data_IF_384060510774
#
_entry.id   IF_384060510774
#
_cell.length_a   1.000
_cell.length_b   1.000
_cell.length_c   1.000
_cell.angle_alpha   90.00
_cell.angle_beta   90.00
_cell.angle_gamma   90.00
#
_symmetry.space_group_name_H-M   'P 1'
#
loop_
_entity.id
_entity.type
_entity.pdbx_description
1 polymer ?
#
# COMPACT_ATOMS: atom_id res chain seq x y z
N UNK A 1 24.72 11.29 -8.13
CA UNK A 1 24.65 10.37 -6.66
C UNK A 1 23.23 11.40 -6.47
N UNK A 2 22.38 10.39 -5.80
CA UNK A 2 20.89 10.99 -5.56
C UNK A 2 21.16 11.86 -4.19
N UNK A 3 20.89 13.08 -4.39
CA UNK A 3 20.61 14.53 -2.85
C UNK A 3 19.82 13.76 -1.94
N UNK A 4 20.59 13.11 -0.92
CA UNK A 4 19.85 13.08 0.55
C UNK A 4 19.87 14.51 1.21
N UNK A 5 18.68 14.41 1.56
CA UNK A 5 17.80 15.70 2.00
C UNK A 5 18.19 15.20 3.11
N UNK A 6 18.26 14.51 4.29
CA UNK A 6 18.05 13.74 5.41
C UNK A 6 19.73 13.85 5.53
N UNK A 7 20.10 14.40 6.32
CA UNK A 7 21.57 14.71 6.68
C UNK A 7 22.26 13.07 7.43
N UNK A 8 23.11 12.41 7.80
CA UNK A 8 23.76 11.21 8.78
C UNK A 8 23.42 11.74 10.08
N UNK A 9 23.09 12.94 10.90
CA UNK A 9 23.09 12.84 11.99
C UNK A 9 21.92 13.71 12.21
N UNK A 10 20.45 13.39 11.62
CA UNK A 10 19.16 13.51 11.35
C UNK A 10 18.51 11.85 11.20
N UNK A 11 19.71 11.21 10.33
CA UNK A 11 19.14 9.84 10.62
C UNK A 11 19.39 9.18 12.08
N UNK A 12 20.71 9.36 12.09
CA UNK A 12 21.03 8.61 13.76
C UNK A 12 20.14 9.36 14.53
N UNK A 13 19.82 10.49 14.81
CA UNK A 13 18.71 11.40 15.96
C UNK A 13 17.56 10.56 15.74
N UNK A 14 17.31 10.24 14.32
CA UNK A 14 15.56 9.87 14.30
C UNK A 14 15.93 8.20 14.65
N UNK A 15 16.74 7.65 14.38
CA UNK A 15 16.53 6.01 14.85
C UNK A 15 16.79 5.69 16.32
N UNK A 16 17.27 7.23 17.19
CA UNK A 16 17.17 6.95 18.73
C UNK A 16 15.90 7.48 18.99
N UNK A 17 15.20 8.25 18.70
CA UNK A 17 13.71 8.48 18.40
C UNK A 17 12.23 7.79 18.01
N UNK A 18 13.05 6.94 17.52
CA UNK A 18 11.59 6.00 16.44
C UNK A 18 12.00 4.56 17.56
N UNK A 19 9.98 4.53 17.91
CA UNK A 19 9.90 3.15 18.79
C UNK A 19 10.35 2.01 17.87
N UNK A 20 9.99 0.93 18.55
CA UNK A 20 10.77 -0.31 17.94
C UNK A 20 9.46 -1.36 18.87
N UNK A 21 9.16 -2.87 17.93
CA UNK A 21 8.57 -3.94 18.52
C UNK A 21 9.37 -4.24 19.82
N UNK A 22 8.68 -4.79 20.77
CA UNK A 22 7.31 -5.41 20.99
C UNK A 22 6.62 -4.52 21.34
N UNK A 23 5.21 -3.90 20.45
CA UNK A 23 4.06 -3.68 20.83
C UNK A 23 3.37 -4.13 21.87
N UNK A 24 2.47 -3.25 22.46
CA UNK A 24 1.65 -3.80 23.98
C UNK A 24 0.75 -4.69 23.57
N UNK A 25 0.28 -5.80 24.52
CA UNK A 25 -0.99 -6.91 24.00
C UNK A 25 -1.79 -6.26 23.60
N UNK A 26 -2.52 -6.56 22.67
CA UNK A 26 -3.71 -6.08 22.17
C UNK A 26 -3.90 -4.75 21.12
N UNK A 27 -2.71 -4.08 20.80
CA UNK A 27 -2.44 -3.54 19.21
C UNK A 27 -3.14 -3.42 18.69
N UNK A 28 -3.52 -2.72 17.59
CA UNK A 28 -4.48 -2.41 16.82
C UNK A 28 -3.68 -2.04 15.64
N UNK A 29 -2.32 -1.17 15.96
CA UNK A 29 -2.02 -0.32 15.13
C UNK A 29 -0.92 -1.32 14.14
N UNK A 30 -0.46 -2.15 14.67
CA UNK A 30 1.25 -2.88 14.24
C UNK A 30 2.52 -1.71 13.93
N UNK A 31 2.78 -2.13 13.13
CA UNK A 31 4.23 -1.30 12.48
C UNK A 31 4.25 0.33 12.38
N UNK A 32 2.42 0.76 12.53
CA UNK A 32 2.38 2.05 12.66
C UNK A 32 3.04 2.53 14.01
N UNK A 33 2.79 2.06 15.22
CA UNK A 33 3.25 2.76 16.31
C UNK A 33 4.61 3.13 16.01
N UNK A 34 5.67 2.16 15.27
CA UNK A 34 6.92 3.58 15.08
C UNK A 34 6.52 4.63 14.72
N UNK A 35 5.74 5.31 14.05
CA UNK A 35 5.36 6.45 13.53
C UNK A 35 5.56 7.51 14.83
N UNK A 36 6.51 9.01 15.08
CA UNK A 36 6.47 9.63 16.45
C UNK A 36 7.61 10.18 15.72
N UNK A 37 7.87 11.60 16.52
CA UNK A 37 9.14 11.92 16.86
C UNK A 37 10.24 11.81 15.99
N UNK A 38 10.87 10.91 16.16
CA UNK A 38 11.99 10.34 15.08
C UNK A 38 11.75 10.21 13.58
N UNK A 39 10.51 9.81 13.33
CA UNK A 39 10.39 9.76 12.38
C UNK A 39 9.32 11.15 11.41
N UNK A 40 9.49 11.77 11.73
CA UNK A 40 8.54 13.15 11.86
C UNK A 40 10.01 13.90 11.45
N UNK A 41 11.10 13.71 12.33
CA UNK A 41 12.04 14.63 12.07
C UNK A 41 12.68 14.64 10.68
N UNK A 42 12.99 13.00 9.92
CA UNK A 42 13.41 13.43 8.78
C UNK A 42 12.25 13.76 8.20
N UNK A 43 11.01 13.42 8.14
CA UNK A 43 9.92 14.17 7.09
C UNK A 43 9.74 15.16 6.70
N UNK A 44 9.90 16.02 7.85
CA UNK A 44 9.92 17.39 8.19
C UNK A 44 11.15 18.22 7.12
N UNK A 45 12.61 17.21 6.87
CA UNK A 45 13.41 18.06 6.16
C UNK A 45 12.58 17.82 4.32
N UNK A 46 12.18 16.99 3.81
CA UNK A 46 11.70 16.84 2.52
C UNK A 46 10.31 18.49 2.33
N UNK A 47 9.55 18.05 3.53
CA UNK A 47 8.84 19.76 3.96
C UNK A 47 9.93 21.22 3.40
N UNK A 48 10.92 21.16 4.22
CA UNK A 48 11.23 22.56 3.71
C UNK A 48 12.90 22.43 2.69
N UNK A 49 12.73 21.51 2.06
CA UNK A 49 13.94 21.42 1.12
C UNK A 49 13.15 22.08 0.05
N UNK A 50 14.69 23.24 -0.41
CA UNK A 50 14.24 23.79 -1.51
C UNK A 50 14.05 23.40 -2.85
N UNK A 51 13.01 23.70 -3.88
CA UNK A 51 12.89 23.22 -5.03
C UNK A 51 11.35 21.74 -4.36
N UNK A 52 11.71 21.52 -3.17
CA UNK A 52 10.50 20.58 -2.91
C UNK A 52 8.97 20.54 -4.04
N UNK A 53 8.16 19.61 -3.84
CA UNK A 53 7.16 19.19 -5.24
C UNK A 53 6.20 18.56 -4.42
N UNK A 54 5.14 18.63 -4.71
CA UNK A 54 3.60 17.68 -3.84
C UNK A 54 3.49 16.83 -5.22
N UNK A 55 3.48 15.12 -4.92
CA UNK A 55 2.95 14.28 -5.97
C UNK A 55 1.92 13.53 -5.51
N UNK A 56 0.53 13.49 -6.31
CA UNK A 56 -0.49 13.08 -5.99
C UNK A 56 -0.41 11.63 -6.64
N UNK A 57 -0.52 10.69 -5.32
CA UNK A 57 0.16 9.04 -5.45
C UNK A 57 -0.99 7.88 -5.75
N UNK A 58 -2.57 9.01 -5.68
CA UNK A 58 -4.28 8.18 -5.60
C UNK A 58 -4.13 8.47 -6.98
N UNK A 59 -5.02 7.35 -7.88
CA UNK A 59 -6.04 7.64 -9.06
C UNK A 59 -7.42 8.55 -8.62
N UNK A 60 -7.56 8.85 -9.31
CA UNK A 60 -9.40 9.65 -9.06
C UNK A 60 -9.89 8.15 -9.17
N UNK A 61 -11.30 8.50 -8.39
CA UNK A 61 -11.80 7.16 -8.27
C UNK A 61 -13.28 7.29 -9.23
N UNK A 62 -13.85 6.89 -10.45
CA UNK A 62 -15.19 6.79 -11.26
C UNK A 62 -15.38 5.52 -11.36
N UNK A 63 -16.48 5.94 -12.38
CA UNK A 63 -17.52 4.53 -12.93
C UNK A 63 -16.98 3.73 -13.79
N UNK A 64 -15.94 3.97 -14.31
CA UNK A 64 -15.18 3.35 -15.23
C UNK A 64 -14.03 3.04 -15.07
N UNK A 65 -12.89 3.01 -13.70
CA UNK A 65 -12.25 3.16 -13.44
C UNK A 65 -11.73 1.61 -13.72
N UNK A 66 -10.21 0.56 -13.10
CA UNK A 66 -10.09 -1.04 -12.99
C UNK A 66 -10.77 -1.37 -11.98
N UNK A 67 -11.64 -2.05 -11.87
CA UNK A 67 -12.40 -2.48 -10.87
C UNK A 67 -11.89 -4.19 -10.38
N UNK A 68 -11.57 -3.73 -8.71
CA UNK A 68 -11.47 -5.24 -8.45
C UNK A 68 -12.51 -6.73 -8.61
N UNK A 69 -11.67 -7.89 -8.56
CA UNK A 69 -13.00 -8.90 -9.32
C UNK A 69 -13.32 -9.41 -8.04
N UNK A 70 -12.78 -8.61 -6.40
CA UNK A 70 -12.96 -9.30 -5.19
C UNK A 70 -13.44 -8.50 -4.39
N UNK A 71 -14.53 -7.54 -5.22
CA UNK A 71 -15.52 -6.35 -4.81
C UNK A 71 -16.40 -6.24 -5.47
N UNK A 72 -17.78 -5.68 -5.14
CA UNK A 72 -18.50 -4.43 -5.97
C UNK A 72 -17.89 -3.09 -6.75
N UNK A 73 -17.95 -2.96 -7.91
CA UNK A 73 -17.40 -1.88 -8.53
C UNK A 73 -18.19 -0.88 -7.44
N UNK A 74 -17.24 0.28 -7.51
CA UNK A 74 -17.98 1.75 -7.00
C UNK A 74 -18.65 2.71 -8.16
N UNK A 75 -19.87 2.40 -8.05
CA UNK A 75 -20.64 3.19 -8.72
C UNK A 75 -21.03 4.82 -7.86
N UNK A 76 -21.21 5.74 -9.09
CA UNK A 76 -21.22 7.19 -8.33
C UNK A 76 -22.64 7.87 -9.03
N UNK A 77 -23.27 8.15 -8.74
CA UNK A 77 -24.66 8.54 -9.60
C UNK A 77 -24.93 10.20 -8.84
N UNK A 78 -24.61 11.12 -10.03
CA UNK A 78 -25.15 12.35 -9.77
C UNK A 78 -26.14 12.80 -9.34
N UNK A 79 -26.46 13.79 -8.39
CA UNK A 79 -28.20 14.41 -8.32
C UNK A 79 -28.00 15.77 -9.20
N UNK A 80 -29.32 16.06 -9.36
CA UNK A 80 -29.40 17.32 -9.85
C UNK A 80 -29.37 18.57 -9.28
N UNK A 81 -28.73 19.56 -9.16
CA UNK A 81 -28.54 20.75 -9.49
C UNK A 81 -29.34 21.46 -8.35
N UNK A 82 -30.02 21.86 -7.35
CA UNK A 82 -31.41 22.59 -7.11
C UNK A 82 -31.06 23.65 -6.57
N UNK A 83 -31.71 24.90 -6.44
CA UNK A 83 -31.97 26.09 -5.76
C UNK A 83 -32.49 25.85 -4.27
N UNK A 84 -31.78 26.68 -3.47
CA UNK A 84 -32.61 26.81 -2.01
C UNK A 84 -33.60 27.81 -2.20
N UNK A 85 -34.66 27.59 -1.42
CA UNK A 85 -35.51 28.46 -1.29
C UNK A 85 -35.49 29.40 -0.66
N UNK A 86 -35.84 30.49 -0.85
CA UNK A 86 -36.16 31.55 -0.59
C UNK A 86 -34.37 32.78 -0.40
N UNK A 87 -33.28 31.96 -1.02
CA UNK A 87 -32.14 32.47 -1.35
C UNK A 87 -31.80 32.52 -2.88
N UNK A 88 -30.35 32.73 -3.03
CA UNK A 88 -29.74 33.54 -4.13
C UNK A 88 -28.94 31.90 -4.55
N UNK A 89 -29.27 30.76 -3.43
CA UNK A 89 -28.13 30.02 -3.65
C UNK A 89 -28.61 28.49 -4.60
N UNK A 90 -27.93 28.24 -5.51
CA UNK A 90 -27.81 27.14 -6.14
C UNK A 90 -26.72 25.58 -5.33
N UNK A 91 -27.33 24.12 -5.07
CA UNK A 91 -26.63 23.79 -4.37
C UNK A 91 -25.91 22.49 -5.66
N UNK A 92 -25.50 22.03 -6.15
CA UNK A 92 -24.78 20.87 -6.20
C UNK A 92 -24.97 19.66 -5.44
N UNK A 93 -25.89 19.12 -5.45
CA UNK A 93 -26.47 18.30 -4.18
C UNK A 93 -24.87 16.81 -4.09
N UNK A 94 -24.82 16.31 -3.05
CA UNK A 94 -23.99 15.04 -3.18
C UNK A 94 -24.28 13.85 -3.80
N UNK A 95 -23.18 13.18 -4.80
CA UNK A 95 -23.29 12.31 -4.99
C UNK A 95 -23.96 10.83 -4.02
N UNK A 96 -24.34 10.00 -5.00
CA UNK A 96 -25.11 8.76 -4.23
C UNK A 96 -23.45 7.94 -4.23
N UNK A 97 -23.24 7.14 -3.77
CA UNK A 97 -22.54 6.20 -3.51
C UNK A 97 -22.68 4.74 -3.64
N UNK A 98 -22.54 3.59 -4.06
CA UNK A 98 -22.81 2.35 -4.13
C UNK A 98 -21.65 1.43 -4.41
N UNK A 99 -20.87 0.06 -4.08
CA UNK A 99 -20.29 -0.51 -4.17
C UNK A 99 -19.54 -0.91 -2.64
N UNK A 100 -18.30 -1.80 -2.89
CA UNK A 100 -17.53 -2.03 -2.05
C UNK A 100 -16.18 -0.92 -2.05
N UNK A 101 -15.74 0.17 -1.01
CA UNK A 101 -14.84 0.98 -1.29
C UNK A 101 -13.53 0.38 -0.54
N UNK A 102 -13.75 -0.45 0.14
CA UNK A 102 -12.32 -1.05 0.70
C UNK A 102 -11.25 -1.88 -0.13
N UNK A 103 -11.73 -2.10 -1.07
CA UNK A 103 -10.90 -3.03 -2.54
C UNK A 103 -10.69 -2.53 -4.11
N UNK A 104 -11.59 -1.09 -4.11
CA UNK A 104 -11.35 -0.48 -5.04
C UNK A 104 -10.30 0.65 -5.04
N UNK A 105 -10.00 1.45 -6.54
CA UNK A 105 -9.22 2.01 -6.76
C UNK A 105 -7.89 2.34 -5.75
N UNK A 106 -7.09 3.18 -5.79
CA UNK A 106 -5.85 3.09 -4.98
C UNK A 106 -6.91 3.30 -3.42
N UNK A 107 -6.20 1.86 -2.65
CA UNK A 107 -6.95 1.85 -1.22
C UNK A 107 -5.80 1.34 -0.68
N UNK A 108 -5.84 1.41 0.55
CA UNK A 108 -5.21 0.77 2.28
C UNK A 108 -6.36 -0.01 2.87
N UNK A 109 -5.68 -1.17 3.04
CA UNK A 109 -5.83 -2.53 4.02
C UNK A 109 -6.06 -2.50 5.22
N UNK A 110 -6.83 -2.97 6.00
CA UNK A 110 -6.88 -2.71 7.22
C UNK A 110 -6.28 -4.45 7.75
N UNK A 111 -5.48 -4.11 8.54
CA UNK A 111 -4.76 -5.01 9.58
C UNK A 111 -5.62 -6.89 9.80
N UNK A 112 -7.05 -6.31 10.00
CA UNK A 112 -8.22 -7.37 9.64
C UNK A 112 -7.98 -7.72 8.38
N UNK A 113 -8.14 -7.37 7.67
CA UNK A 113 -8.43 -7.59 5.77
C UNK A 113 -7.85 -9.01 5.80
N UNK A 114 -6.88 -9.71 6.15
CA UNK A 114 -6.60 -11.18 5.93
C UNK A 114 -6.51 -11.94 7.15
N UNK A 115 -6.70 -13.15 7.60
CA UNK A 115 -7.10 -14.07 8.89
C UNK A 115 -6.68 -14.82 8.15
N UNK A 116 -6.19 -16.08 8.66
CA UNK A 116 -5.21 -17.26 8.40
C UNK A 116 -5.66 -18.65 9.18
N UNK A 117 -5.59 -20.16 8.86
CA UNK A 117 -5.96 -20.94 10.02
C UNK A 117 -4.64 -22.02 9.46
N UNK A 118 -4.25 -22.78 10.34
CA UNK A 118 -3.26 -23.56 10.14
C UNK A 118 -3.21 -24.78 8.90
N UNK A 119 -4.51 -25.26 8.86
CA UNK A 119 -4.29 -26.29 7.85
C UNK A 119 -5.33 -25.66 6.92
N UNK A 120 -4.89 -26.19 5.44
CA UNK A 120 -5.32 -25.54 4.36
C UNK A 120 -6.89 -26.17 4.00
N UNK A 121 -7.94 -25.26 3.82
CA UNK A 121 -9.05 -25.72 3.45
C UNK A 121 -9.71 -26.28 2.56
N UNK A 122 -10.34 -27.55 2.76
CA UNK A 122 -10.63 -28.03 1.63
C UNK A 122 -12.18 -27.81 0.71
N UNK A 123 -12.25 -26.48 1.01
CA UNK A 123 -13.34 -26.08 -0.08
C UNK A 123 -14.18 -26.52 -0.04
N UNK A 124 -14.75 -27.68 1.05
CA UNK A 124 -16.16 -28.15 0.86
C UNK A 124 -17.07 -28.29 2.33
N UNK A 125 -16.13 -28.43 3.64
CA UNK A 125 -16.28 -28.72 4.66
C UNK A 125 -16.86 -27.24 4.95
N UNK A 126 -17.43 -27.09 6.62
CA UNK A 126 -17.83 -25.68 6.40
C UNK A 126 -16.19 -24.82 6.68
N UNK A 127 -16.20 -23.35 6.39
CA UNK A 127 -14.71 -23.54 6.73
C UNK A 127 -14.49 -22.81 8.55
N UNK A 128 -13.71 -22.97 8.96
CA UNK A 128 -13.34 -23.17 10.81
C UNK A 128 -12.77 -21.81 11.19
N UNK A 129 -13.71 -20.98 11.22
CA UNK A 129 -13.83 -19.65 11.58
C UNK A 129 -13.19 -19.71 13.02
N UNK A 130 -13.37 -20.59 14.22
CA UNK A 130 -12.96 -20.67 15.43
C UNK A 130 -11.31 -20.26 15.38
N UNK A 131 -10.84 -20.88 14.38
CA UNK A 131 -9.41 -21.21 14.04
C UNK A 131 -8.49 -19.84 13.69
N UNK A 132 -9.53 -19.32 13.02
CA UNK A 132 -8.94 -17.92 12.21
C UNK A 132 -8.01 -17.06 13.03
N UNK A 133 -7.22 -16.74 12.79
CA UNK A 133 -5.69 -15.86 13.40
C UNK A 133 -5.53 -14.48 12.65
N UNK A 134 -5.89 -13.70 13.49
CA UNK A 134 -5.49 -12.30 12.86
C UNK A 134 -3.88 -11.48 13.44
N UNK A 135 -3.57 -10.34 13.14
CA UNK A 135 -2.43 -9.87 13.76
C UNK A 135 -2.78 -9.68 14.92
N UNK A 136 -1.42 -9.52 15.51
CA UNK A 136 -1.28 -9.91 17.23
C UNK A 136 -2.00 -10.71 17.77
N UNK A 137 -1.93 -12.29 16.92
CA UNK A 137 -3.13 -13.29 17.98
C UNK A 137 -4.57 -13.02 18.06
N UNK A 138 -5.54 -12.13 17.24
CA UNK A 138 -6.58 -12.00 17.76
C UNK A 138 -7.09 -13.11 17.51
N UNK A 139 -8.22 -13.81 17.35
CA UNK A 139 -9.13 -14.70 17.05
C UNK A 139 -10.41 -14.19 16.49
N UNK A 140 -10.64 -15.24 15.66
CA UNK A 140 -12.63 -14.45 14.79
C UNK A 140 -13.25 -13.61 15.81
N UNK A 141 -13.75 -14.70 17.36
CA UNK A 141 -14.25 -14.21 17.80
C UNK A 141 -14.25 -12.70 18.56
N UNK A 142 -13.00 -11.96 18.32
CA UNK A 142 -12.39 -10.88 18.95
C UNK A 142 -12.70 -9.53 17.88
N UNK A 143 -12.19 -10.08 16.46
CA UNK A 143 -12.14 -9.22 15.11
C UNK A 143 -13.70 -8.96 14.73
N UNK A 144 -14.02 -9.98 14.76
CA UNK A 144 -15.51 -10.06 14.05
C UNK A 144 -16.20 -11.02 14.62
N UNK A 145 -16.83 -10.06 15.99
CA UNK A 145 -17.84 -11.38 16.62
C UNK A 145 -19.64 -12.06 16.11
N UNK A 146 -20.07 -11.24 14.93
CA UNK A 146 -21.13 -10.97 14.19
C UNK A 146 -20.62 -11.51 12.75
N UNK A 147 -20.45 -12.74 12.24
CA UNK A 147 -20.02 -12.94 10.89
C UNK A 147 -20.85 -11.87 9.65
N UNK A 148 -21.60 -11.22 10.05
CA UNK A 148 -22.14 -10.18 8.87
C UNK A 148 -22.21 -8.81 9.55
N UNK A 149 -21.61 -8.86 10.90
CA UNK A 149 -21.00 -7.73 11.26
C UNK A 149 -20.06 -6.90 10.18
N UNK A 150 -19.59 -5.71 10.82
CA UNK A 150 -18.31 -5.05 10.35
C UNK A 150 -17.53 -5.63 11.60
N UNK A 151 -16.31 -5.17 11.62
CA UNK A 151 -15.09 -5.39 12.29
C UNK A 151 -15.52 -4.57 13.61
N UNK A 152 -15.15 -5.27 14.79
CA UNK A 152 -15.24 -4.80 15.88
C UNK A 152 -13.36 -4.28 16.54
N UNK A 153 -12.12 -5.16 15.87
CA UNK A 153 -10.81 -4.89 16.12
C UNK A 153 -10.25 -4.83 14.75
N UNK A 154 -8.64 -4.14 14.55
CA UNK A 154 -8.09 -4.11 13.59
C UNK A 154 -8.95 -3.83 12.57
N UNK A 155 -10.12 -2.78 12.45
CA UNK A 155 -10.51 -2.19 11.50
C UNK A 155 -9.75 -0.72 10.69
N UNK A 156 -10.14 -0.74 9.36
CA UNK A 156 -9.11 0.63 8.90
C UNK A 156 -9.54 1.98 9.76
N UNK A 157 -10.35 1.98 10.59
CA UNK A 157 -10.42 2.99 11.35
C UNK A 157 -9.90 3.03 12.66
N UNK A 158 -9.06 1.84 12.76
CA UNK A 158 -7.68 1.57 14.04
C UNK A 158 -6.54 2.39 13.36
N UNK A 159 -6.33 1.79 12.20
CA UNK A 159 -4.95 2.87 11.28
C UNK A 159 -4.67 3.71 11.96
N UNK A 160 -3.52 4.46 12.28
CA UNK A 160 -3.39 5.58 12.17
C UNK A 160 -3.13 6.37 11.30
N UNK A 161 -3.27 7.77 11.23
CA UNK A 161 -2.42 8.72 10.33
C UNK A 161 -1.33 8.49 9.83
N UNK A 162 -0.98 8.01 8.43
CA UNK A 162 0.68 7.88 8.21
C UNK A 162 1.12 9.32 7.74
N UNK A 163 2.58 10.12 8.99
CA UNK A 163 3.16 10.97 8.39
C UNK A 163 4.41 10.45 8.47
N UNK A 164 5.06 10.20 7.28
CA UNK A 164 6.26 10.13 7.68
C UNK A 164 7.52 9.78 6.57
N UNK A 165 8.57 9.56 6.66
CA UNK A 165 9.42 9.31 5.08
C UNK A 165 8.72 7.95 4.65
N UNK A 166 9.40 8.20 3.26
CA UNK A 166 9.17 7.04 2.27
C UNK A 166 10.05 7.03 1.28
N UNK A 167 10.52 5.62 1.12
CA UNK A 167 11.87 5.23 0.04
C UNK A 167 11.03 4.72 -1.10
N UNK A 168 10.69 4.98 -1.68
CA UNK A 168 10.95 4.39 -3.73
C UNK A 168 11.74 4.05 -4.36
N UNK A 169 11.25 2.67 -4.40
CA UNK A 169 12.08 1.82 -5.17
C UNK A 169 12.09 1.93 -6.79
N UNK A 170 12.03 1.86 -7.86
CA UNK A 170 11.78 2.02 -9.29
C UNK A 170 12.45 0.47 -10.23
N UNK A 171 11.75 -0.21 -9.47
CA UNK A 171 12.14 -1.91 -9.98
C UNK A 171 11.32 -1.43 -11.77
N UNK A 172 11.02 -0.54 -12.53
CA UNK A 172 10.95 -1.01 -14.15
C UNK A 172 12.40 -0.38 -14.53
N UNK A 173 12.96 0.35 -13.76
CA UNK A 173 13.83 1.21 -14.05
C UNK A 173 15.13 0.48 -14.26
N UNK A 174 15.13 0.01 -12.63
CA UNK A 174 16.56 -0.89 -12.36
C UNK A 174 16.46 -2.01 -12.88
N UNK A 175 15.40 -2.91 -12.85
CA UNK A 175 15.26 -4.18 -12.83
C UNK A 175 14.58 -4.60 -13.95
N UNK A 176 13.53 -3.56 -15.07
CA UNK A 176 13.07 -4.02 -16.09
C UNK A 176 13.73 -3.12 -17.23
N UNK A 177 15.26 -2.47 -16.51
CA UNK A 177 15.85 -1.79 -18.08
C UNK A 177 14.76 -0.52 -18.58
N UNK A 178 13.72 0.33 -17.67
CA UNK A 178 13.02 0.78 -18.35
C UNK A 178 11.43 0.43 -18.70
N UNK A 179 11.53 -1.05 -19.02
CA UNK A 179 10.22 -1.58 -19.18
C UNK A 179 9.78 -2.10 -18.07
N UNK A 180 8.15 -2.38 -17.80
CA UNK A 180 7.11 -2.46 -16.78
C UNK A 180 7.84 -4.10 -16.75
N UNK A 181 7.73 -4.38 -14.97
CA UNK A 181 7.64 -5.66 -14.94
C UNK A 181 6.68 -6.63 -15.81
N UNK A 182 7.35 -7.72 -16.14
CA UNK A 182 6.00 -8.21 -16.19
C UNK A 182 5.51 -9.49 -15.70
N UNK A 183 4.36 -9.39 -15.52
CA UNK A 183 3.30 -10.38 -14.74
C UNK A 183 3.96 -11.56 -14.11
N UNK A 184 3.26 -11.69 -12.61
CA UNK A 184 4.41 -12.55 -11.99
C UNK A 184 5.57 -12.65 -11.76
N UNK A 185 6.21 -11.52 -12.04
CA UNK A 185 7.40 -10.84 -11.20
C UNK A 185 7.80 -10.59 -10.52
N UNK A 186 8.08 -11.42 -9.13
CA UNK A 186 7.95 -11.41 -7.79
C UNK A 186 9.46 -10.77 -7.20
N UNK A 187 9.52 -9.19 -7.17
CA UNK A 187 10.44 -8.86 -6.60
C UNK A 187 11.35 -8.89 -5.23
N UNK A 188 12.22 -9.43 -5.34
CA UNK A 188 13.45 -10.22 -4.58
C UNK A 188 14.20 -9.60 -3.49
N UNK A 189 14.30 -9.37 -2.17
CA UNK A 189 15.38 -9.01 -1.39
C UNK A 189 16.51 -8.79 -2.10
N UNK A 190 17.25 -9.43 -2.33
CA UNK A 190 18.28 -8.47 -3.89
C UNK A 190 17.97 -8.36 -4.67
N UNK A 191 16.52 -7.99 -5.01
CA UNK A 191 16.28 -6.58 -6.31
C UNK A 191 16.28 -5.14 -5.37
N UNK A 192 15.54 -5.52 -4.46
CA UNK A 192 15.38 -4.77 -3.30
C UNK A 192 16.98 -3.78 -2.87
N UNK A 193 17.43 -4.75 -2.64
CA UNK A 193 19.03 -4.32 -2.56
C UNK A 193 19.80 -3.75 -4.01
N UNK A 194 19.56 -4.21 -4.96
CA UNK A 194 20.33 -3.41 -6.06
C UNK A 194 19.41 -2.42 -6.62
N UNK A 195 18.39 -2.00 -5.91
CA UNK A 195 17.87 -0.70 -6.50
C UNK A 195 18.61 0.23 -5.40
N UNK A 196 18.42 0.32 -4.25
CA UNK A 196 18.90 1.13 -3.23
C UNK A 196 20.24 1.48 -3.84
N UNK A 197 21.27 0.28 -4.58
CA UNK A 197 22.49 0.87 -4.63
C UNK A 197 22.80 1.50 -5.88
N UNK A 198 21.43 1.52 -6.92
CA UNK A 198 21.50 2.09 -8.20
C UNK A 198 20.83 3.79 -8.01
N UNK A 199 20.06 3.54 -6.98
CA UNK A 199 19.56 4.99 -6.65
C UNK A 199 20.03 5.61 -5.46
N UNK A 200 21.39 5.33 -5.37
CA UNK A 200 22.25 6.13 -4.08
C UNK A 200 22.12 6.04 -2.49
N UNK A 201 21.15 5.18 -2.34
CA UNK A 201 20.57 4.96 -1.09
C UNK A 201 21.45 3.73 -0.12
N UNK A 202 22.12 3.71 -0.55
CA UNK A 202 22.98 2.11 0.30
C UNK A 202 23.58 2.58 1.52
N UNK A 203 24.13 3.84 1.58
CA UNK A 203 24.21 4.38 3.14
C UNK A 203 22.89 4.54 3.84
N UNK A 204 21.61 5.41 3.16
CA UNK A 204 20.59 5.50 3.90
C UNK A 204 19.58 3.99 4.55
N UNK A 205 19.43 3.00 3.38
CA UNK A 205 18.57 2.45 3.12
C UNK A 205 17.48 2.51 3.20
N UNK A 206 16.41 1.67 4.08
CA UNK A 206 15.39 1.50 4.53
C UNK A 206 15.24 1.94 5.87
N UNK A 207 14.91 2.26 6.72
CA UNK A 207 14.69 2.65 7.93
C UNK A 207 13.06 2.28 8.60
N UNK A 208 14.09 2.20 10.12
CA UNK A 208 12.50 1.93 10.84
C UNK A 208 11.03 3.11 10.86
N UNK A 209 10.30 2.71 10.27
CA UNK A 209 9.11 3.92 10.23
C UNK A 209 8.84 4.73 8.90
N UNK A 210 10.00 4.11 7.97
CA UNK A 210 9.55 4.39 6.34
C UNK A 210 8.14 3.71 6.15
N UNK A 211 7.66 4.41 4.78
CA UNK A 211 6.76 3.76 3.95
C UNK A 211 7.74 3.38 2.50
N UNK A 212 7.66 2.09 2.08
CA UNK A 212 8.46 1.68 1.02
C UNK A 212 6.85 1.41 -0.20
N UNK A 213 7.74 2.35 -1.02
CA UNK A 213 7.16 2.30 -2.56
C UNK A 213 7.42 1.09 -3.16
N UNK A 214 7.28 1.01 -4.07
CA UNK A 214 7.23 0.15 -5.13
C UNK A 214 6.91 0.31 -6.86
N UNK A 215 8.02 0.89 -7.42
CA UNK A 215 7.27 1.20 -8.96
C UNK A 215 7.54 0.12 -9.50
N UNK A 216 6.80 -0.51 -10.29
CA UNK A 216 6.89 -1.51 -11.25
C UNK A 216 6.84 -1.51 -12.73
N UNK A 217 6.02 -0.35 -12.84
CA UNK A 217 5.72 0.63 -14.32
C UNK A 217 4.42 -0.39 -14.28
N UNK A 218 3.61 -1.50 -14.28
CA UNK A 218 2.17 -1.89 -14.02
C UNK A 218 1.15 -1.59 -13.80
N UNK A 219 1.51 0.39 -12.96
CA UNK A 219 0.20 1.57 -13.22
C UNK A 219 0.13 1.80 -14.61
N UNK A 220 1.13 1.69 -15.79
CA UNK A 220 0.76 2.34 -16.70
C UNK A 220 -0.66 1.16 -17.78
N UNK A 221 -0.96 -0.03 -17.13
CA UNK A 221 -2.35 -0.59 -17.57
C UNK A 221 -3.24 -0.37 -17.00
N UNK A 222 -3.26 0.83 -15.91
CA UNK A 222 -4.52 1.56 -15.35
C UNK A 222 -4.79 2.33 -16.42
N UNK A 223 -6.01 1.91 -17.08
CA UNK A 223 -6.96 2.71 -17.74
C UNK A 223 -8.26 3.25 -17.69
N UNK A 224 -8.48 4.37 -17.64
CA UNK A 224 -10.36 5.04 -17.41
C UNK A 224 -10.46 5.53 -18.54
N UNK A 225 -11.10 5.23 -19.29
CA UNK A 225 -12.45 3.48 -19.15
C UNK A 225 -11.33 2.97 -19.12
N UNK A 226 -11.54 1.65 -18.78
CA UNK A 226 -11.05 0.06 -18.34
C UNK A 226 -11.52 -0.67 -19.13
N UNK A 227 -11.55 -0.54 -20.91
CA UNK A 227 -12.15 -0.85 -21.76
C UNK A 227 -11.20 -2.83 -22.40
N UNK A 228 -10.03 -2.51 -21.79
CA UNK A 228 -9.07 -4.53 -21.53
C UNK A 228 -9.39 -4.81 -20.82
N UNK A 229 -9.87 -4.21 -19.29
CA UNK A 229 -9.56 -5.18 -18.54
C UNK A 229 -8.70 -6.16 -17.67
N UNK A 230 -7.75 -5.66 -17.89
CA UNK A 230 -6.29 -6.58 -18.02
C UNK A 230 -5.71 -6.46 -16.70
N UNK A 231 -5.95 -4.70 -16.43
CA UNK A 231 -4.90 -4.20 -14.89
C UNK A 231 -4.85 -5.49 -13.72
N UNK A 232 -6.65 -5.95 -13.24
CA UNK A 232 -6.87 -6.87 -12.44
C UNK A 232 -6.63 -8.84 -12.31
N UNK A 233 -6.08 -9.09 -13.85
CA UNK A 233 -6.30 -10.10 -13.80
C UNK A 233 -4.84 -10.85 -13.73
N UNK A 234 -3.96 -9.62 -13.34
CA UNK A 234 -2.27 -10.58 -13.06
C UNK A 234 -1.21 -9.27 -12.99
N UNK A 235 -0.48 -9.40 -12.75
CA UNK A 235 0.59 -8.55 -12.33
C UNK A 235 2.16 -8.92 -11.30
N UNK A 236 2.72 -8.22 -11.61
CA UNK A 236 4.50 -8.26 -10.56
C UNK A 236 3.64 -7.83 -9.08
N UNK A 237 5.05 -7.88 -8.40
CA UNK A 237 4.52 -7.82 -6.79
C UNK A 237 5.74 -8.13 -6.24
N UNK A 238 5.82 -8.38 -4.88
CA UNK A 238 6.91 -8.68 -4.07
C UNK A 238 7.36 -9.96 -3.72
N UNK A 239 8.03 -10.36 -3.76
CA UNK A 239 8.91 -11.63 -3.53
C UNK A 239 8.58 -11.98 -1.46
N UNK A 240 8.25 -13.08 -1.21
CA UNK A 240 7.81 -13.62 0.12
C UNK A 240 9.28 -13.08 0.68
N UNK A 241 10.78 -12.86 0.39
CA UNK A 241 11.64 -12.81 1.49
C UNK A 241 11.37 -10.57 1.09
N UNK A 242 10.60 -10.50 0.41
CA UNK A 242 11.13 -9.08 0.36
C UNK A 242 9.95 -8.42 0.91
N UNK A 243 8.84 -9.40 1.61
CA UNK A 243 8.15 -8.84 2.55
C UNK A 243 8.76 -8.91 4.24
N UNK A 244 9.32 -10.05 4.31
CA UNK A 244 10.43 -10.11 5.34
C UNK A 244 11.27 -9.36 5.32
N UNK A 245 12.07 -8.98 4.46
CA UNK A 245 12.95 -7.48 4.79
C UNK A 245 12.26 -6.38 4.78
N UNK A 246 11.22 -6.28 4.66
CA UNK A 246 9.92 -4.96 4.82
C UNK A 246 9.96 -5.17 6.24
N UNK A 247 9.40 -6.46 6.70
CA UNK A 247 9.40 -6.31 8.24
C UNK A 247 11.38 -6.16 8.68
N UNK A 248 11.31 -6.85 8.74
CA UNK A 248 13.17 -6.94 9.04
C UNK A 248 13.65 -5.21 9.71
N UNK A 249 13.32 -4.33 8.13
CA UNK A 249 13.64 -2.76 8.39
C UNK A 249 12.37 -2.06 9.24
N UNK A 250 11.81 -2.64 9.65
CA UNK A 250 10.62 -1.97 10.84
C UNK A 250 9.56 -0.81 9.46
N UNK A 251 9.54 -1.25 8.28
CA UNK A 251 8.90 -0.27 7.28
C UNK A 251 7.42 -0.55 8.00
N UNK A 252 6.25 0.61 7.97
CA UNK A 252 5.53 0.89 8.53
C UNK A 252 3.26 0.67 7.42
N UNK A 253 4.49 0.63 5.88
CA UNK A 253 3.02 0.19 5.01
C UNK A 253 4.17 0.21 3.57
N UNK A 254 3.58 -0.59 2.58
CA UNK A 254 3.80 -1.37 1.51
C UNK A 254 3.06 -0.81 0.42
N UNK A 255 3.76 -0.19 -0.24
CA UNK A 255 2.43 0.31 -1.63
C UNK A 255 3.07 -0.11 -2.45
N UNK A 256 2.33 -0.49 -3.67
CA UNK A 256 2.84 -1.10 -5.26
C UNK A 256 1.75 -0.01 -6.03
N UNK A 257 2.37 0.00 -7.21
CA UNK A 257 1.65 0.08 -8.39
C UNK A 257 0.23 -0.84 -9.39
N UNK A 258 0.68 -1.30 -8.46
CA UNK A 258 -0.07 -3.25 -9.06
C UNK A 258 -1.60 -3.32 -8.32
N UNK A 259 -2.61 -4.05 -8.87
CA UNK A 259 -3.88 -4.63 -8.27
C UNK A 259 -3.23 -5.38 -6.77
N UNK A 260 -2.32 -6.01 -6.75
CA UNK A 260 -2.00 -6.57 -5.44
C UNK A 260 -0.71 -6.24 -5.55
N UNK A 261 -0.38 -6.75 -3.71
CA UNK A 261 1.21 -6.74 -3.38
C UNK A 261 1.69 -7.84 -3.68
N UNK A 262 0.93 -9.32 -3.59
CA UNK A 262 0.98 -10.32 -4.02
C UNK A 262 1.66 -10.35 -5.61
N UNK A 263 2.95 -10.63 -5.99
CA UNK A 263 2.58 -11.46 -7.92
C UNK A 263 2.40 -12.51 -8.08
N UNK A 264 1.28 -11.60 -9.08
CA UNK A 264 0.19 -12.67 -9.62
C UNK A 264 0.23 -13.06 -11.47
N UNK A 265 0.61 -14.32 -11.55
CA UNK A 265 0.86 -15.16 -12.65
C UNK A 265 -0.24 -15.28 -13.46
N UNK A 266 -0.86 -15.01 -14.85
CA UNK A 266 -1.30 -15.40 -15.59
C UNK A 266 -2.16 -16.15 -15.00
N UNK A 267 -3.77 -16.18 -14.88
CA UNK A 267 -4.23 -17.67 -14.40
C UNK A 267 -4.29 -17.52 -12.59
N UNK A 268 -3.51 -16.63 -11.91
CA UNK A 268 -3.67 -17.40 -11.09
C UNK A 268 -4.80 -16.93 -10.07
N UNK A 269 -5.42 -15.46 -10.46
CA UNK A 269 -6.79 -14.96 -9.58
C UNK A 269 -8.05 -16.29 -9.99
N UNK A 270 -7.40 -17.23 -11.00
CA UNK A 270 -8.69 -17.84 -11.62
C UNK A 270 -8.81 -19.51 -11.02
N UNK A 271 -7.52 -19.59 -10.27
CA UNK A 271 -7.26 -20.79 -9.84
C UNK A 271 -6.64 -21.99 -10.66
N UNK A 272 -6.04 -21.27 -11.88
CA UNK A 272 -5.54 -21.87 -12.95
C UNK A 272 -3.77 -22.09 -13.15
N UNK A 273 -3.27 -21.41 -12.50
CA UNK A 273 -1.59 -21.03 -12.08
C UNK A 273 -1.50 -21.08 -11.03
N UNK A 274 -0.22 -21.63 -10.51
CA UNK A 274 0.16 -21.23 -9.16
C UNK A 274 0.77 -20.76 -8.83
N UNK A 275 1.02 -20.03 -7.23
CA UNK A 275 1.35 -18.64 -6.88
C UNK A 275 3.35 -18.64 -6.94
N UNK A 276 3.74 -17.88 -6.87
CA UNK A 276 5.32 -17.52 -6.78
C UNK A 276 5.81 -18.04 -5.58
N UNK A 277 7.12 -18.98 -6.44
CA UNK A 277 7.35 -20.31 -6.19
C UNK A 277 7.86 -20.08 -4.53
N UNK A 278 8.52 -19.11 -4.08
CA UNK A 278 8.78 -18.91 -2.79
C UNK A 278 7.69 -18.27 -1.89
N UNK A 279 6.44 -18.39 -2.49
CA UNK A 279 5.33 -18.59 -1.48
C UNK A 279 4.78 -20.05 -0.51
N UNK A 280 4.65 -19.46 0.50
CA UNK A 280 4.55 -20.80 1.73
C UNK A 280 3.35 -21.83 1.17
N UNK A 281 3.06 -23.00 0.93
CA UNK A 281 1.87 -23.73 0.16
C UNK A 281 0.83 -23.51 1.55
N UNK A 282 -0.43 -23.26 0.85
CA UNK A 282 -1.68 -22.70 0.61
C UNK A 282 -1.90 -21.26 0.62
N UNK A 283 -1.16 -20.88 0.58
CA UNK A 283 -0.82 -19.20 1.02
C UNK A 283 -0.77 -18.20 -1.04
N UNK A 284 -1.53 -18.32 -1.32
CA UNK A 284 -1.47 -17.82 -2.60
C UNK A 284 -1.02 -16.54 -2.62
N UNK A 285 -1.84 -15.34 -1.83
CA UNK A 285 -1.27 -14.26 -1.32
C UNK A 285 -0.71 -14.52 0.05
N UNK A 286 0.62 -14.92 -0.29
CA UNK A 286 1.47 -14.89 1.15
C UNK A 286 1.91 -13.27 1.63
N UNK A 287 1.92 -12.62 1.07
CA UNK A 287 2.18 -10.94 1.32
C UNK A 287 1.54 -10.46 1.57
N UNK A 288 0.14 -10.45 1.54
CA UNK A 288 -0.93 -10.07 2.18
C UNK A 288 -0.97 -10.59 3.94
N UNK A 289 -0.54 -11.84 3.42
CA UNK A 289 -0.63 -12.94 4.77
C UNK A 289 0.65 -12.18 5.53
N UNK A 290 1.40 -12.24 5.64
CA UNK A 290 3.02 -12.14 6.11
C UNK A 290 2.73 -10.49 6.93
N UNK A 291 2.49 -9.43 5.51
CA UNK A 291 2.44 -8.20 6.04
C UNK A 291 1.36 -8.01 6.97
N UNK A 292 0.07 -8.12 6.88
CA UNK A 292 -1.29 -7.83 7.42
C UNK A 292 -1.71 -8.69 8.73
N UNK A 293 -1.35 -10.00 8.65
CA UNK A 293 -1.46 -10.90 9.75
C UNK A 293 -0.14 -11.63 10.51
N UNK A 294 0.68 -10.97 10.12
CA UNK A 294 2.17 -11.73 10.55
C UNK A 294 2.71 -10.67 11.23
N UNK A 295 2.98 -9.59 10.46
CA UNK A 295 4.06 -7.99 10.85
C UNK A 295 3.60 -7.07 11.63
N UNK A 296 1.76 -7.13 10.87
CA UNK A 296 1.35 -5.89 11.47
C UNK A 296 1.74 -4.50 10.64
N UNK A 297 1.73 -4.80 9.32
CA UNK A 297 2.35 -3.44 7.88
C UNK A 297 1.70 -3.75 7.32
N UNK A 298 0.86 -2.30 7.16
CA UNK A 298 -0.20 -1.79 5.94
C UNK A 298 -0.19 -2.04 4.73
N UNK A 299 -0.63 -2.28 3.97
CA UNK A 299 -0.64 -1.88 2.04
C UNK A 299 -1.01 -1.05 1.71
N UNK A 300 -0.86 -0.82 0.71
CA UNK A 300 -1.96 0.29 -0.58
C UNK A 300 -1.80 -0.65 -1.80
N UNK A 301 -2.31 -0.54 -2.35
CA UNK A 301 -2.57 -0.97 -4.20
C UNK A 301 -2.91 0.31 -4.72
N UNK A 302 -2.54 -0.38 -6.09
CA UNK A 302 -2.83 0.85 -6.67
C UNK A 302 -2.32 2.45 -6.52
N UNK A 303 -1.46 2.61 -6.23
CA UNK A 303 -0.41 3.34 -6.03
C UNK A 303 -0.35 4.00 -7.28
N UNK A 304 -0.35 5.56 -7.27
CA UNK A 304 0.08 6.05 -8.87
C UNK A 304 1.93 6.78 -8.33
N UNK A 305 2.24 5.93 -9.04
CA UNK A 305 3.98 6.05 -8.89
C UNK A 305 5.03 6.56 -9.80
N UNK A 306 4.42 6.47 -10.99
CA UNK A 306 4.71 6.95 -12.16
C UNK A 306 5.36 8.42 -12.07
N UNK A 307 4.76 9.29 -11.62
CA UNK A 307 5.34 11.04 -11.82
C UNK A 307 6.15 10.74 -10.73
N UNK A 308 6.12 10.02 -9.46
CA UNK A 308 6.95 10.34 -8.74
C UNK A 308 8.57 9.55 -9.28
N UNK A 309 8.61 8.43 -9.78
CA UNK A 309 9.90 7.90 -9.89
C UNK A 309 10.02 8.50 -11.42
N UNK A 310 9.37 9.15 -11.85
CA UNK A 310 9.50 9.96 -13.75
C UNK A 310 11.17 10.86 -12.90
N UNK A 311 10.42 12.03 -11.83
CA UNK A 311 11.48 13.30 -11.31
C UNK A 311 12.19 12.48 -10.47
N UNK A 312 12.66 11.12 -10.32
CA UNK A 312 13.59 9.99 -9.10
C UNK A 312 13.65 10.61 -7.94
N UNK A 313 12.71 11.11 -7.31
CA UNK A 313 12.32 11.78 -5.83
C UNK A 313 12.01 9.82 -5.31
N UNK A 314 13.68 9.54 -5.05
CA UNK A 314 13.90 8.39 -3.86
C UNK A 314 13.39 8.14 -2.62
N UNK A 315 13.45 9.54 -2.11
CA UNK A 315 12.59 9.81 -0.97
C UNK A 315 11.83 10.81 -0.67
N UNK A 316 11.38 11.19 0.39
CA UNK A 316 10.10 11.84 0.37
C UNK A 316 9.47 11.82 1.58
N UNK A 317 8.86 13.24 2.18
CA UNK A 317 7.82 13.09 3.36
C UNK A 317 6.50 12.33 2.07
N UNK A 318 5.60 11.38 3.04
CA UNK A 318 4.20 10.76 2.80
C UNK A 318 3.26 11.16 3.77
N UNK A 319 2.24 11.15 3.13
CA UNK A 319 0.93 11.66 3.90
C UNK A 319 0.08 10.76 3.32
N UNK A 320 -0.88 9.68 4.80
CA UNK A 320 -1.39 8.55 4.11
C UNK A 320 -2.63 8.51 4.93
N UNK A 321 -3.65 8.79 4.53
CA UNK A 321 -5.38 9.42 5.51
C UNK A 321 -6.22 8.47 5.01
N UNK A 322 -6.43 7.16 5.51
CA UNK A 322 -7.19 6.34 5.54
C UNK A 322 -8.84 7.12 5.86
N UNK A 323 -9.91 6.71 4.94
CA UNK A 323 -11.37 6.91 5.57
C UNK A 323 -11.71 6.15 6.82
N UNK A 324 -12.21 7.56 7.68
CA UNK A 324 -12.28 6.04 9.37
C UNK A 324 -13.44 5.33 9.36
N UNK A 325 -14.05 4.60 7.72
CA UNK A 325 -15.21 4.11 7.98
C UNK A 325 -14.76 2.69 9.84
N UNK A 326 -15.72 2.71 10.41
CA UNK A 326 -16.20 1.93 11.37
C UNK A 326 -15.98 0.79 11.42
N UNK A 327 -14.67 -0.06 11.19
CA UNK A 327 -15.10 -1.69 11.40
C UNK A 327 -14.65 -1.96 9.89
N UNK A 328 -14.31 -1.00 8.61
CA UNK A 328 -13.75 -1.66 7.63
C UNK A 328 -12.94 -2.34 7.56
N UNK A 329 -12.80 -3.19 5.97
CA UNK A 329 -11.53 -4.22 5.94
C UNK A 329 -10.72 -3.24 5.03
N UNK A 330 -11.08 -2.23 4.74
CA UNK A 330 -10.40 -1.55 3.86
C UNK A 330 -11.00 -0.27 3.49
N UNK A 331 -10.38 1.10 3.15
CA UNK A 331 -10.63 1.96 3.10
C UNK A 331 -10.02 2.66 1.31
N UNK A 332 -10.43 3.51 0.84
CA UNK A 332 -9.65 4.34 -0.46
C UNK A 332 -9.06 5.57 0.32
N UNK A 333 -7.90 5.46 -0.21
CA UNK A 333 -6.85 6.61 0.26
C UNK A 333 -6.29 7.63 -0.89
N UNK A 334 -6.44 8.57 -0.46
CA UNK A 334 -5.48 10.31 -0.98
C UNK A 334 -4.34 10.13 -0.21
N UNK A 335 -3.71 9.20 -1.48
CA UNK A 335 -1.63 9.04 -0.71
C UNK A 335 -0.87 10.80 -1.21
N UNK A 336 -0.23 11.04 -0.91
CA UNK A 336 0.56 12.16 -1.48
C UNK A 336 2.04 12.00 -0.75
N UNK A 337 2.87 12.56 -1.96
CA UNK A 337 4.62 12.54 -1.64
C UNK A 337 4.79 13.90 -1.56
N UNK A 338 5.78 14.54 -0.94
CA UNK A 338 6.48 15.92 -1.24
C UNK A 338 8.35 15.35 -0.79
N UNK A 339 8.80 15.40 -1.68
CA UNK A 339 9.77 15.79 -2.03
C UNK A 339 10.83 16.37 -3.38
N UNK A 340 12.24 16.64 -2.98
CA UNK A 340 13.05 17.09 -4.46
C UNK A 340 12.95 16.23 -6.10
N UNK A 341 12.62 16.66 -7.13
CA UNK A 341 13.28 15.56 -8.01
C UNK A 341 14.49 16.13 -8.27
N UNK A 342 15.24 15.11 -8.72
CA UNK A 342 16.45 14.84 -9.57
C UNK A 342 16.78 14.99 -10.32
N UNK A 343 16.91 16.27 -11.02
CA UNK A 343 17.23 17.17 -12.30
C UNK A 343 18.28 16.88 -13.10
N UNK A 344 18.79 16.07 -12.54
CA UNK A 344 19.62 14.67 -13.51
C UNK A 344 19.61 13.98 -14.67
N UNK A 345 18.42 13.49 -13.81
CA UNK A 345 18.14 11.86 -14.52
C UNK A 345 17.05 11.90 -15.50
N UNK A 346 16.77 13.25 -16.15
CA UNK A 346 15.40 13.15 -17.19
C UNK A 346 16.44 13.25 -18.39
N UNK A 347 17.91 12.87 -18.52
CA UNK A 347 18.43 12.93 -19.44
C UNK A 347 19.77 11.67 -19.85
N UNK A 348 19.50 10.76 -19.31
CA UNK A 348 20.20 9.47 -20.13
C UNK A 348 19.55 8.16 -20.26
N UNK A 349 19.70 7.95 -21.75
CA UNK A 349 18.39 6.40 -21.79
C UNK A 349 19.41 5.04 -21.30
#
# INVERSE_FOLDING_TARGET
>A
MARLIESNEIIARSRELTPSAPWPAGDERGMANAIGRGTWLRAAQHLVAPGAKCYELSHPITNTMPASPYGKPLQFQARTTQGIPHTRHASNMEELLSGEPGAQGTHMDALAHFGAVEAVWNGTDPFPLEHVKYYGGHNQAAVKPDPNGMLAKLGIDKAAPIVTTAVLLDAQRFIGNGKPLEAGYAVTAGDIGRMLGKQGLSQRGILPGDVLYIHTGWGARWKDPDVEKIYYTQGPGLAYEGAKLAQERGVVLVALDNPFTDAARPGLIRGEAPPADDYPPGLPFAIHHHLLTQAGVHQIQNAKLDELAADGVWTSCTIILPLRVKGGAGSPVRVIAIGVPQAENAAQP
#
